data_IF_199889889063
#
_entry.id   IF_199889889063
#
_cell.length_a   1.000
_cell.length_b   1.000
_cell.length_c   1.000
_cell.angle_alpha   90.00
_cell.angle_beta   90.00
_cell.angle_gamma   90.00
#
_symmetry.space_group_name_H-M   'P 1'
#
loop_
_entity.id
_entity.type
_entity.pdbx_description
1 polymer ?
#
# COMPACT_ATOMS: atom_id res chain seq x y z
N UNK A 1 5.46 -1.52 -4.80
CA UNK A 1 4.84 -0.51 -5.32
C UNK A 1 3.53 -0.66 -6.08
N UNK A 2 2.87 0.45 -5.89
CA UNK A 2 1.43 0.06 -6.82
C UNK A 2 0.97 1.38 -7.89
N UNK A 3 0.18 1.55 -8.38
CA UNK A 3 -0.35 2.57 -9.27
C UNK A 3 -2.09 2.73 -8.95
N UNK A 4 -2.51 4.01 -8.38
CA UNK A 4 -3.70 4.35 -8.20
C UNK A 4 -4.57 4.10 -9.64
N UNK A 5 -5.57 3.65 -9.34
CA UNK A 5 -6.74 3.10 -10.12
C UNK A 5 -8.05 3.75 -10.27
N UNK A 6 -8.19 4.34 -9.30
CA UNK A 6 -9.50 5.22 -8.68
C UNK A 6 -9.75 5.57 -7.46
N UNK A 7 -10.12 6.47 -6.73
CA UNK A 7 -10.15 7.52 -5.67
C UNK A 7 -11.72 7.70 -5.86
N UNK A 8 -12.49 7.06 -4.83
CA UNK A 8 -13.96 7.56 -4.45
C UNK A 8 -14.71 7.27 -6.02
N UNK A 9 -14.58 6.67 -6.74
CA UNK A 9 -15.09 6.57 -7.76
C UNK A 9 -14.59 7.16 -9.13
N UNK A 10 -13.92 8.27 -8.91
CA UNK A 10 -13.30 8.82 -10.15
C UNK A 10 -12.03 8.46 -10.20
N UNK A 11 -11.09 9.25 -11.87
CA UNK A 11 -10.00 8.77 -12.00
C UNK A 11 -9.29 9.45 -10.68
N UNK A 12 -8.08 9.20 -10.77
CA UNK A 12 -6.92 9.68 -10.12
C UNK A 12 -6.75 10.88 -10.61
N UNK A 13 -5.36 12.21 -10.63
CA UNK A 13 -5.04 13.16 -10.53
C UNK A 13 -3.63 12.75 -11.08
N UNK A 14 -3.55 13.71 -12.68
CA UNK A 14 -2.54 13.10 -12.87
C UNK A 14 -1.42 12.60 -12.66
N UNK A 15 -0.57 13.71 -11.28
CA UNK A 15 0.35 13.50 -10.80
C UNK A 15 0.28 12.15 -9.75
N UNK A 16 -0.59 11.72 -9.63
CA UNK A 16 -0.71 10.48 -8.49
C UNK A 16 -0.85 8.86 -9.81
N UNK A 17 -0.77 8.85 -10.78
CA UNK A 17 -0.92 7.75 -11.82
C UNK A 17 0.30 7.33 -11.75
N UNK A 18 1.60 7.97 -11.39
CA UNK A 18 3.05 7.03 -11.39
C UNK A 18 3.09 6.21 -10.46
N UNK A 19 3.93 5.14 -10.25
CA UNK A 19 4.32 4.17 -9.64
C UNK A 19 4.35 4.87 -8.19
N UNK A 20 3.75 4.31 -7.25
CA UNK A 20 3.93 4.88 -6.05
C UNK A 20 3.38 3.94 -4.32
N UNK A 21 4.59 4.40 -3.64
CA UNK A 21 4.00 3.39 -2.25
C UNK A 21 3.33 3.61 -0.71
N UNK A 22 3.05 5.38 -1.06
CA UNK A 22 2.23 5.89 -0.30
C UNK A 22 0.89 6.41 -0.42
N UNK A 23 -0.46 6.78 -0.37
CA UNK A 23 -1.08 7.08 -0.24
C UNK A 23 -2.25 8.15 0.34
N UNK A 24 -2.95 8.92 0.25
CA UNK A 24 -3.76 9.65 0.84
C UNK A 24 -5.14 9.09 0.71
N UNK A 25 -5.66 8.93 1.83
CA UNK A 25 -6.98 7.89 1.92
C UNK A 25 -7.77 9.01 2.79
N UNK A 26 -8.95 9.61 2.04
CA UNK A 26 -10.13 10.25 2.57
C UNK A 26 -11.19 9.48 1.77
N UNK A 27 -11.92 8.58 2.28
CA UNK A 27 -13.10 7.59 1.97
C UNK A 27 -12.18 6.23 1.32
N UNK A 28 -12.41 5.91 -0.38
CA UNK A 28 -11.85 4.81 -0.58
C UNK A 28 -10.71 4.85 -1.80
N UNK A 29 -9.82 4.43 -1.69
CA UNK A 29 -8.87 4.07 -3.07
C UNK A 29 -8.79 3.14 -3.73
N UNK A 30 -8.38 3.08 -4.82
CA UNK A 30 -8.43 1.33 -5.50
C UNK A 30 -7.01 1.59 -6.09
N UNK A 31 -6.16 0.44 -5.88
CA UNK A 31 -4.59 0.10 -6.06
C UNK A 31 -4.43 -0.90 -6.66
N UNK A 32 -3.52 -0.93 -7.98
CA UNK A 32 -3.07 -1.94 -8.37
C UNK A 32 -1.71 -2.39 -8.16
N UNK A 33 -1.35 -3.29 -7.13
CA UNK A 33 -0.35 -3.65 -6.40
C UNK A 33 0.68 -4.63 -7.26
N UNK A 34 1.85 -4.32 -7.04
CA UNK A 34 2.77 -5.02 -7.85
C UNK A 34 3.93 -5.44 -6.96
N UNK A 35 3.70 -6.95 -6.37
CA UNK A 35 4.54 -7.84 -5.75
C UNK A 35 6.14 -8.55 -6.33
N UNK A 36 7.25 -7.72 -6.26
CA UNK A 36 8.07 -8.22 -6.84
C UNK A 36 9.05 -8.78 -5.91
N UNK A 37 8.92 -7.99 -4.67
CA UNK A 37 9.88 -8.53 -3.52
C UNK A 37 9.17 -9.67 -3.07
N UNK A 38 10.30 -10.98 -2.62
CA UNK A 38 9.77 -11.81 -1.38
C UNK A 38 10.10 -11.07 -0.11
N UNK A 39 9.53 -12.11 0.91
CA UNK A 39 9.03 -11.77 2.50
C UNK A 39 9.21 -13.13 2.82
N UNK A 40 9.58 -12.98 4.23
CA UNK A 40 9.49 -14.15 5.46
C UNK A 40 8.58 -13.93 6.24
N UNK A 41 8.28 -15.52 7.26
CA UNK A 41 7.20 -15.12 8.30
C UNK A 41 7.97 -14.57 9.24
N UNK A 42 9.39 -14.36 9.28
CA UNK A 42 9.95 -13.34 10.77
C UNK A 42 10.24 -12.21 10.28
N UNK A 43 10.45 -11.86 8.66
CA UNK A 43 10.65 -10.51 8.13
C UNK A 43 9.75 -10.32 6.74
N UNK A 44 8.68 -10.03 7.72
CA UNK A 44 7.19 -9.51 6.93
C UNK A 44 7.68 -8.18 6.30
N UNK A 45 6.82 -7.57 5.19
CA UNK A 45 6.40 -6.45 4.80
C UNK A 45 5.43 -5.67 5.99
N UNK A 46 5.29 -4.44 6.20
CA UNK A 46 4.57 -3.88 6.46
C UNK A 46 3.41 -2.67 5.44
N UNK A 47 2.59 -2.90 5.96
CA UNK A 47 1.27 -1.89 5.03
C UNK A 47 0.45 -1.42 6.90
N UNK A 48 1.08 -0.32 6.40
CA UNK A 48 0.24 0.71 7.74
C UNK A 48 -0.71 1.95 7.63
N UNK A 49 -1.06 2.57 8.69
CA UNK A 49 -1.57 3.97 8.73
C UNK A 49 -0.27 5.10 8.52
N UNK A 50 -0.30 5.96 8.10
CA UNK A 50 0.79 7.15 7.71
C UNK A 50 0.98 8.02 8.68
N UNK A 51 -0.11 8.12 9.76
CA UNK A 51 -0.58 8.76 10.79
C UNK A 51 0.27 8.11 12.44
N UNK A 52 1.45 8.52 12.29
CA UNK A 52 2.60 7.98 13.06
C UNK A 52 2.07 7.14 14.32
N UNK A 53 1.21 8.11 15.18
CA UNK A 53 0.81 7.73 16.23
C UNK A 53 -0.27 6.42 16.24
N UNK A 54 -1.42 6.61 14.98
CA UNK A 54 -1.63 5.82 14.76
C UNK A 54 -1.21 4.39 14.63
N UNK A 55 0.27 4.12 14.12
CA UNK A 55 0.96 3.23 14.09
C UNK A 55 1.44 2.93 15.31
N UNK A 56 1.80 3.47 15.87
CA UNK A 56 2.41 3.02 17.45
C UNK A 56 1.22 2.48 17.56
N UNK A 57 0.28 2.60 18.16
CA UNK A 57 -1.01 2.29 18.36
C UNK A 57 -1.59 1.10 17.46
N UNK A 58 -0.66 0.36 16.83
CA UNK A 58 -1.10 -1.04 16.15
C UNK A 58 -1.74 -0.73 14.92
N UNK A 59 -1.80 0.38 14.41
CA UNK A 59 -2.62 0.16 12.91
C UNK A 59 -1.47 -0.28 12.01
N UNK A 60 -1.53 -1.53 11.98
CA UNK A 60 0.12 -2.08 11.35
C UNK A 60 -0.47 -3.40 10.98
N UNK A 61 -0.65 -3.89 9.49
CA UNK A 61 -0.82 -5.27 9.28
C UNK A 61 0.56 -5.59 8.44
N UNK A 62 1.30 -7.23 8.66
CA UNK A 62 2.25 -7.95 8.04
C UNK A 62 1.47 -8.14 6.73
N UNK A 63 2.66 -8.54 5.93
CA UNK A 63 2.50 -8.92 4.52
C UNK A 63 3.63 -10.03 4.31
N UNK A 64 3.42 -11.29 3.89
CA UNK A 64 3.82 -12.60 3.49
C UNK A 64 3.73 -12.42 1.91
N UNK A 65 4.79 -12.40 1.01
CA UNK A 65 4.97 -12.53 0.05
C UNK A 65 5.73 -13.61 -0.65
N UNK A 66 5.61 -14.72 -0.63
CA UNK A 66 5.76 -15.76 -1.41
C UNK A 66 7.26 -15.30 -2.73
N UNK A 67 8.63 -15.77 -2.39
CA UNK A 67 9.33 -16.04 -3.24
C UNK A 67 8.60 -16.62 -4.63
N UNK A 68 8.70 -15.71 -6.37
CA UNK A 68 8.70 -16.74 -7.26
C UNK A 68 9.52 -17.85 -7.63
N UNK A 69 8.26 -18.32 -8.13
CA UNK A 69 9.30 -19.91 -8.33
C UNK A 69 10.55 -20.33 -8.87
#
# INVERSE_FOLDING_TARGET
>A
MFQIRNVNGSSPFPEDRGWKDTVWVDGQVELLVYYAQPSWPHFPFQYLSQTLELADRGSIGQMLVNPAP
#
